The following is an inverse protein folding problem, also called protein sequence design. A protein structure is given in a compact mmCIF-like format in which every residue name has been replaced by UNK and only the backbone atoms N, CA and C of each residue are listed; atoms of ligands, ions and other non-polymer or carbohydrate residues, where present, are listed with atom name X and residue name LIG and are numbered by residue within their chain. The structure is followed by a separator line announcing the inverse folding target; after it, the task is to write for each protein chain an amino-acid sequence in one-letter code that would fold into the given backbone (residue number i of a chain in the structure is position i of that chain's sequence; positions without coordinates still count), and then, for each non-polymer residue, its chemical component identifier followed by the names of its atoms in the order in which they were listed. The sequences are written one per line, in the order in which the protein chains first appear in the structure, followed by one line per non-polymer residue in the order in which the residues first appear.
data_IF_760029097414
#
_entry.id   IF_760029097414
#
_cell.length_a   1.000
_cell.length_b   1.000
_cell.length_c   1.000
_cell.angle_alpha   90.00
_cell.angle_beta   90.00
_cell.angle_gamma   90.00
#
_symmetry.space_group_name_H-M   'P 1'
#
loop_
_entity.id
_entity.type
_entity.pdbx_description
1 polymer ?
#
# COMPACT_ATOMS: atom_id res chain seq x y z
N UNK A 1 10.80 8.47 0.91
CA UNK A 1 9.69 9.70 0.11
C UNK A 1 10.64 10.89 -0.95
N UNK A 2 10.76 10.73 -2.20
CA UNK A 2 11.44 11.41 -2.91
C UNK A 2 11.21 12.81 -3.02
N UNK A 3 12.12 13.80 -2.46
CA UNK A 3 12.42 14.89 -2.01
C UNK A 3 12.54 15.48 -3.33
N UNK A 4 11.51 16.40 -3.96
CA UNK A 4 11.41 17.46 -4.78
C UNK A 4 11.87 18.39 -4.72
N UNK A 5 12.94 18.92 -5.79
CA UNK A 5 13.21 20.13 -5.82
C UNK A 5 12.54 21.36 -5.64
N UNK A 6 11.10 21.22 -5.75
CA UNK A 6 10.23 22.37 -5.87
C UNK A 6 9.12 22.32 -4.71
N UNK A 7 9.01 23.07 -4.13
CA UNK A 7 7.46 23.05 -3.45
C UNK A 7 6.33 23.85 -3.99
N UNK A 8 6.15 24.02 -5.49
CA UNK A 8 5.10 24.35 -6.35
C UNK A 8 4.24 23.06 -6.56
N UNK A 9 3.01 23.52 -6.07
CA UNK A 9 2.23 22.05 -6.36
C UNK A 9 1.26 22.21 -7.49
N UNK A 10 1.82 23.16 -8.95
CA UNK A 10 1.44 22.21 -10.19
C UNK A 10 2.87 20.87 -10.35
N UNK A 11 3.72 21.33 -10.12
CA UNK A 11 5.23 20.78 -10.47
C UNK A 11 4.62 19.20 -9.67
N UNK A 12 3.73 19.22 -8.22
CA UNK A 12 4.24 18.22 -7.18
C UNK A 12 3.16 16.54 -8.17
N UNK A 13 1.58 18.06 -8.39
CA UNK A 13 0.51 17.02 -8.96
C UNK A 13 0.88 16.43 -10.26
N UNK A 14 1.79 17.30 -11.34
CA UNK A 14 2.32 16.48 -12.74
C UNK A 14 3.17 15.42 -12.28
N UNK A 15 3.92 15.15 -11.68
CA UNK A 15 5.31 14.52 -10.72
C UNK A 15 4.24 13.00 -9.94
N UNK A 16 3.36 13.44 -9.65
CA UNK A 16 2.34 12.39 -9.11
C UNK A 16 1.67 11.71 -10.01
N UNK A 17 1.06 11.81 -11.06
CA UNK A 17 0.69 11.69 -12.10
C UNK A 17 1.05 10.95 -13.24
N UNK A 18 2.25 11.25 -13.35
CA UNK A 18 2.63 11.02 -14.67
C UNK A 18 4.06 10.43 -14.09
N UNK A 19 3.80 9.44 -13.30
CA UNK A 19 4.77 9.01 -12.04
C UNK A 19 4.81 7.73 -13.20
N UNK A 20 6.04 7.27 -13.37
CA UNK A 20 6.03 5.63 -14.40
C UNK A 20 6.06 4.43 -13.03
N UNK A 21 5.54 3.56 -13.27
CA UNK A 21 5.11 2.33 -12.69
C UNK A 21 6.16 2.34 -11.42
N UNK A 22 7.19 2.08 -11.69
CA UNK A 22 7.93 1.53 -10.46
C UNK A 22 8.59 2.84 -9.43
N UNK A 23 7.82 4.36 -9.82
CA UNK A 23 7.62 5.10 -8.73
C UNK A 23 6.34 4.90 -7.90
N UNK A 24 5.23 4.24 -8.82
CA UNK A 24 4.04 4.82 -8.18
C UNK A 24 3.92 3.44 -7.74
N UNK A 25 4.70 2.14 -7.73
CA UNK A 25 4.91 1.02 -6.36
C UNK A 25 5.05 1.38 -5.23
N UNK A 26 6.22 2.40 -5.25
CA UNK A 26 6.48 2.69 -3.71
C UNK A 26 5.77 4.27 -3.34
N UNK A 27 4.76 5.07 -3.69
CA UNK A 27 4.19 5.65 -3.70
C UNK A 27 2.75 5.02 -3.41
N UNK A 28 2.85 3.93 -3.65
CA UNK A 28 1.45 3.35 -2.94
C UNK A 28 1.91 2.34 -1.82
N UNK A 29 2.69 2.41 -1.15
CA UNK A 29 2.99 1.96 0.11
C UNK A 29 2.14 2.01 1.29
N UNK A 30 1.64 1.27 2.37
CA UNK A 30 0.84 1.26 3.70
C UNK A 30 1.93 1.23 4.54
N UNK A 31 1.44 2.22 5.58
CA UNK A 31 2.04 1.59 7.02
C UNK A 31 1.42 0.11 7.13
N UNK A 32 2.47 -0.44 8.08
CA UNK A 32 2.75 -1.85 8.76
C UNK A 32 1.54 -1.59 10.04
N UNK A 33 1.32 -2.54 10.68
CA UNK A 33 0.54 -2.72 11.56
C UNK A 33 1.85 -2.52 13.31
N UNK A 34 1.21 -2.45 14.04
CA UNK A 34 2.31 -2.15 15.46
C UNK A 34 3.62 -3.22 15.63
N UNK A 35 2.48 -4.35 15.45
CA UNK A 35 3.57 -6.06 15.65
C UNK A 35 4.55 -5.82 14.63
N UNK A 36 4.33 -5.86 13.23
CA UNK A 36 4.98 -6.11 12.08
C UNK A 36 6.59 -4.83 12.04
N UNK A 37 5.82 -3.73 12.61
CA UNK A 37 7.03 -2.32 13.00
C UNK A 37 8.01 -2.76 13.85
N UNK A 38 7.84 -3.11 14.76
CA UNK A 38 8.96 -4.25 15.74
C UNK A 38 9.74 -4.91 15.16
N UNK A 39 8.93 -6.47 14.39
CA UNK A 39 9.37 -7.53 13.99
C UNK A 39 10.35 -6.92 12.61
N UNK A 40 10.01 -5.64 12.06
CA UNK A 40 10.96 -5.55 10.73
C UNK A 40 11.50 -4.48 10.78
N UNK A 41 11.47 -3.55 11.82
CA UNK A 41 12.29 -2.56 11.80
C UNK A 41 11.96 -1.17 10.58
N UNK A 42 10.71 -0.96 10.56
CA UNK A 42 10.07 -0.60 8.64
C UNK A 42 8.76 0.24 9.61
N UNK A 43 8.10 1.21 9.07
CA UNK A 43 7.11 2.03 9.38
C UNK A 43 6.31 1.39 8.10
N UNK A 44 6.36 1.29 6.80
CA UNK A 44 5.80 1.18 5.85
C UNK A 44 6.17 0.42 5.17
N UNK A 45 5.46 -0.61 3.88
CA UNK A 45 5.69 -1.34 2.58
C UNK A 45 4.76 -1.20 1.48
N UNK A 46 5.47 -1.19 0.13
CA UNK A 46 4.80 -1.12 -1.11
C UNK A 46 3.94 -2.16 -0.86
N UNK A 47 2.50 -1.98 -1.24
CA UNK A 47 1.29 -3.21 -0.97
C UNK A 47 1.77 -3.63 -2.25
N UNK A 48 1.19 -5.22 -1.91
CA UNK A 48 1.30 -6.36 -3.15
C UNK A 48 0.16 -7.08 -2.71
N UNK A 49 0.25 -7.84 -3.86
CA UNK A 49 -1.45 -8.88 -3.95
C UNK A 49 -1.10 -9.83 -2.84
N UNK A 50 -2.43 -10.34 -2.63
CA UNK A 50 -1.90 -11.34 -0.87
C UNK A 50 -2.07 -10.67 -0.12
N UNK A 51 -1.46 -9.54 0.49
CA UNK A 51 -1.70 -9.21 1.57
C UNK A 51 -2.78 -9.02 1.99
N UNK A 52 -2.35 -9.16 3.56
CA UNK A 52 -3.14 -8.88 4.44
C UNK A 52 -3.86 -7.79 5.26
N UNK A 53 -4.80 -7.22 4.74
CA UNK A 53 -5.71 -5.58 5.34
C UNK A 53 -6.48 -4.95 5.82
N UNK A 54 -6.09 -4.14 7.07
CA UNK A 54 -7.15 -3.59 7.88
C UNK A 54 -7.24 -1.97 7.22
N UNK A 55 -8.99 -1.88 6.83
CA UNK A 55 -9.31 -0.70 6.41
C UNK A 55 -9.88 0.53 7.77
N UNK A 56 -8.74 1.51 7.87
CA UNK A 56 -8.66 2.22 8.64
C UNK A 56 -9.47 3.35 8.72
N UNK A 57 -9.81 3.55 7.42
CA UNK A 57 -10.59 5.09 7.04
C UNK A 57 -11.85 4.56 5.96
N UNK A 58 -13.14 5.82 5.66
CA UNK A 58 -13.98 5.37 4.95
C UNK A 58 -15.10 4.61 5.01
N UNK A 59 -16.05 4.14 4.11
CA UNK A 59 -16.70 3.39 4.20
C UNK A 59 -16.37 2.06 4.62
N UNK A 60 -15.72 1.39 4.45
CA UNK A 60 -15.28 -0.24 4.86
C UNK A 60 -14.69 0.20 6.23
N UNK A 61 -14.50 0.97 6.90
CA UNK A 61 -13.53 1.19 8.18
C UNK A 61 -13.84 0.41 8.85
N UNK A 62 -12.78 -0.83 9.34
CA UNK A 62 -12.75 -1.96 10.39
C UNK A 62 -12.76 -3.30 9.70
N UNK A 63 -13.11 -3.66 8.10
CA UNK A 63 -12.56 -4.53 7.31
C UNK A 63 -11.49 -4.89 7.13
N UNK A 64 -11.54 -6.14 7.20
CA UNK A 64 -10.25 -7.04 7.32
C UNK A 64 -9.98 -7.73 5.79
N UNK A 65 -9.38 -7.93 4.88
CA UNK A 65 -9.22 -9.18 4.18
C UNK A 65 -8.11 -8.99 3.43
N UNK A 66 -7.63 -10.05 2.20
CA UNK A 66 -6.64 -9.51 1.54
C UNK A 66 -6.57 -8.95 0.06
N UNK A 67 -5.61 -8.36 -0.22
CA UNK A 67 -5.29 -7.29 -1.76
C UNK A 67 -5.48 -8.30 -2.39
N UNK A 68 -6.46 -8.28 -3.04
CA UNK A 68 -6.86 -8.86 -4.33
C UNK A 68 -6.20 -8.58 -5.40
N UNK A 69 -6.29 -7.01 -5.91
CA UNK A 69 -5.63 -6.29 -7.04
C UNK A 69 -5.10 -5.33 -6.59
N UNK A 70 -3.79 -4.83 -7.11
CA UNK A 70 -3.68 -3.07 -6.99
C UNK A 70 -2.98 -2.74 -8.39
N UNK A 71 -3.78 -1.97 -8.97
CA UNK A 71 -4.05 -0.89 -9.80
C UNK A 71 -3.34 0.26 -9.72
N UNK A 72 -2.07 -0.05 -10.25
CA UNK A 72 -1.00 1.39 -10.39
C UNK A 72 -1.61 2.80 -11.02
N UNK A 73 -2.22 2.15 -12.16
CA UNK A 73 -2.72 3.47 -13.14
C UNK A 73 -3.61 4.30 -12.23
N UNK A 74 -4.65 3.94 -11.27
CA UNK A 74 -5.13 4.72 -10.52
C UNK A 74 -5.08 4.52 -9.03
N UNK A 75 -4.22 4.52 -8.78
CA UNK A 75 -3.47 4.69 -6.79
C UNK A 75 -3.88 3.69 -6.36
N UNK A 76 -5.03 3.06 -6.93
CA UNK A 76 -5.80 2.10 -5.84
C UNK A 76 -5.61 0.68 -5.76
N UNK A 77 -6.23 0.25 -4.51
CA UNK A 77 -6.19 -1.40 -4.13
C UNK A 77 -7.64 -1.81 -4.03
N UNK A 78 -7.51 -3.23 -4.46
CA UNK A 78 -9.22 -3.83 -4.41
C UNK A 78 -9.03 -4.82 -2.77
N UNK A 79 -9.70 -4.79 -2.21
CA UNK A 79 -9.41 -5.81 -0.96
C UNK A 79 -10.74 -6.59 -0.97
N UNK A 80 -10.78 -7.85 -0.60
CA UNK A 80 -11.60 -8.75 -0.02
C UNK A 80 -12.67 -8.07 0.35
N UNK A 81 -13.99 -8.51 0.45
CA UNK A 81 -15.23 -8.16 1.51
C UNK A 81 -15.49 -6.00 1.41
N UNK A 82 -14.85 -5.95 0.69
CA UNK A 82 -14.88 -4.44 0.27
C UNK A 82 -16.08 -4.58 -1.22
N UNK A 83 -16.82 -4.86 -0.95
CA UNK A 83 -18.11 -4.85 -2.47
C UNK A 83 -18.83 -4.05 -2.32
N UNK A 84 -19.62 -3.40 -3.47
CA UNK A 84 -20.73 -2.95 -3.67
C UNK A 84 -21.35 -3.65 -4.80
N UNK A 85 -23.11 -3.82 -4.53
CA UNK A 85 -23.72 -4.57 -5.82
C UNK A 85 -24.34 -3.72 -6.41
N UNK A 86 -24.31 -3.51 -8.33
CA UNK A 86 -24.67 -2.55 -9.09
C UNK A 86 -26.61 -2.83 -8.76
N UNK A 87 -27.41 -2.11 -9.35
CA UNK A 87 -28.77 -2.53 -9.68
C UNK A 87 -29.25 -4.22 -10.38
N UNK A 88 -28.44 -4.52 -11.23
CA UNK A 88 -28.63 -5.48 -12.15
C UNK A 88 -27.34 -7.11 -11.43
N UNK A 89 -27.47 -6.59 -9.86
CA UNK A 89 -26.93 -7.84 -8.81
C UNK A 89 -25.55 -7.98 -8.73
N UNK A 90 -24.64 -7.86 -9.82
CA UNK A 90 -23.27 -7.76 -10.23
C UNK A 90 -22.61 -6.98 -9.04
N UNK A 91 -21.98 -8.24 -8.60
CA UNK A 91 -20.89 -7.46 -7.19
C UNK A 91 -19.83 -7.00 -7.94
N UNK A 92 -18.69 -5.49 -7.50
CA UNK A 92 -17.69 -5.04 -7.93
C UNK A 92 -17.06 -4.50 -6.46
N UNK A 93 -15.69 -4.53 -6.26
CA UNK A 93 -15.03 -3.90 -5.42
C UNK A 93 -14.67 -2.61 -6.01
N UNK A 94 -14.44 -1.90 -4.49
CA UNK A 94 -14.62 -0.55 -4.14
C UNK A 94 -13.13 -0.82 -4.24
N UNK A 95 -12.17 0.03 -5.02
CA UNK A 95 -11.06 0.60 -5.01
C UNK A 95 -10.63 1.58 -3.82
N UNK A 96 -9.16 1.20 -2.86
CA UNK A 96 -9.39 2.08 -1.95
C UNK A 96 -7.80 2.52 -1.95
N UNK A 97 -7.76 3.62 -1.78
CA UNK A 97 -6.62 4.03 -1.29
C UNK A 97 -5.52 3.71 -1.03
N UNK A 98 -4.22 3.01 -0.81
CA UNK A 98 -3.09 2.73 -0.09
C UNK A 98 -3.05 3.42 1.49
N UNK A 99 -2.96 4.59 1.12
CA UNK A 99 -3.12 5.04 2.61
C UNK A 99 -3.92 4.83 3.79
N UNK A 100 -5.17 4.68 3.24
CA UNK A 100 -6.35 4.47 4.33
C UNK A 100 -6.45 2.58 4.61
N UNK A 101 -5.26 2.01 4.72
CA UNK A 101 -4.92 0.62 5.06
C UNK A 101 -4.05 0.46 6.24
N UNK A 102 -4.18 -0.58 6.53
CA UNK A 102 -2.88 -1.18 7.52
C UNK A 102 -2.69 -2.61 6.99
N UNK A 103 -0.99 -2.59 7.01
CA UNK A 103 -0.93 -4.13 6.53
C UNK A 103 -0.82 -4.65 7.72
N UNK A 104 -1.59 -5.82 7.60
CA UNK A 104 -1.55 -7.10 9.08
C UNK A 104 -1.01 -8.18 9.12
N UNK A 105 -1.02 -8.74 7.71
CA UNK A 105 0.31 -9.53 7.06
C UNK A 105 0.69 -9.26 6.28
N UNK A 106 2.01 -9.59 5.81
CA UNK A 106 2.85 -9.59 4.93
C UNK A 106 2.78 -11.07 4.14
N UNK A 107 2.46 -10.67 2.23
CA UNK A 107 2.80 -11.69 1.91
C UNK A 107 4.21 -11.91 1.33
N UNK A 108 5.04 -13.11 1.08
CA UNK A 108 6.75 -13.06 0.96
C UNK A 108 6.83 -13.39 -0.62
N UNK A 109 5.64 -13.50 -1.29
CA UNK A 109 5.93 -13.18 -3.03
C UNK A 109 6.91 -13.12 -3.33
N UNK A 110 7.92 -13.06 -3.63
CA UNK A 110 9.55 -12.31 -4.55
C UNK A 110 10.22 -12.14 -3.52
N UNK A 111 11.45 -12.07 -3.82
CA UNK A 111 13.05 -11.57 -3.27
C UNK A 111 12.84 -9.87 -3.08
N UNK A 112 12.47 -9.25 -3.77
CA UNK A 112 12.44 -8.17 -3.57
C UNK A 112 11.90 -7.29 -2.25
N UNK A 113 10.64 -7.62 -1.66
CA UNK A 113 10.61 -7.59 -0.51
C UNK A 113 11.24 -8.05 0.48
N UNK A 114 12.05 -8.96 0.75
CA UNK A 114 12.46 -9.49 1.60
C UNK A 114 13.78 -8.97 1.54
N UNK A 115 14.30 -8.42 0.75
CA UNK A 115 15.75 -7.68 0.50
C UNK A 115 15.53 -6.30 0.55
N UNK A 116 13.93 -6.01 1.17
CA UNK A 116 13.84 -3.97 1.51
C UNK A 116 13.27 -4.40 3.22
N UNK A 117 12.61 -5.62 3.55
CA UNK A 117 13.11 -6.14 4.83
C UNK A 117 14.54 -6.07 5.49
N UNK A 118 15.50 -6.97 4.86
CA UNK A 118 16.88 -6.88 5.36
C UNK A 118 17.58 -6.11 5.50
N UNK A 119 17.57 -4.92 4.54
CA UNK A 119 18.31 -3.38 4.74
C UNK A 119 17.46 -2.71 5.89
N UNK A 120 16.58 -2.83 6.45
CA UNK A 120 15.78 -2.11 7.28
C UNK A 120 17.13 -2.63 8.83
N UNK A 121 16.70 -4.20 8.88
CA UNK A 121 17.72 -5.11 9.94
C UNK A 121 19.27 -4.34 10.23
N UNK A 122 20.16 -4.29 9.32
CA UNK A 122 21.32 -4.17 8.59
C UNK A 122 21.52 -2.59 9.89
N UNK A 123 20.25 -1.96 9.59
CA UNK A 123 20.65 -0.28 10.10
C UNK A 123 20.78 -0.50 11.69
N UNK A 124 20.04 -1.47 12.00
CA UNK A 124 19.67 -1.53 14.07
C UNK A 124 20.94 -1.86 14.41
N UNK A 125 21.55 -2.96 13.33
CA UNK A 125 22.64 -4.10 14.28
C UNK A 125 23.93 -2.86 14.18
N UNK A 126 23.71 -1.81 13.54
CA UNK A 126 25.29 -1.23 13.37
C UNK A 126 24.80 0.36 14.04
N UNK A 127 23.93 0.07 15.17
CA UNK A 127 24.11 1.13 15.90
C UNK A 127 24.39 0.86 17.39
#
# INVERSE_FOLDING_TARGET
MFRSATSSARVQRKRHFNAPSHERRVRMSSRLSTELRKEHGRRSLPVCIDDEVKVISGRFKGNEGKVVRVARASYAIFVEKCDKKKPNKQEYLIPIHPSNVVITKISFKGDSRKAILKRAVKVEEEQ
#
